data_IF_063200096879
#
_entry.id   IF_063200096879
#
_cell.length_a   1.000
_cell.length_b   1.000
_cell.length_c   1.000
_cell.angle_alpha   90.00
_cell.angle_beta   90.00
_cell.angle_gamma   90.00
#
_symmetry.space_group_name_H-M   'P 1'
#
loop_
_entity.id
_entity.type
_entity.pdbx_description
1 polymer ?
#
# COMPACT_ATOMS: atom_id res chain seq x y z
N UNK A 1 89.35 -31.65 -18.55
CA UNK A 1 88.49 -30.51 -18.10
C UNK A 1 86.61 -31.03 -18.88
N UNK A 2 85.86 -30.23 -18.24
CA UNK A 2 84.87 -30.21 -17.07
C UNK A 2 83.54 -30.03 -18.73
N UNK A 3 82.39 -30.34 -18.34
CA UNK A 3 81.05 -29.74 -17.34
C UNK A 3 79.97 -30.84 -17.58
N UNK A 4 79.49 -31.41 -17.07
CA UNK A 4 78.29 -31.18 -15.95
C UNK A 4 77.25 -30.38 -16.63
N UNK A 5 75.95 -31.09 -16.11
CA UNK A 5 75.55 -31.27 -14.48
C UNK A 5 73.94 -31.24 -14.91
N UNK A 6 72.96 -32.49 -13.89
CA UNK A 6 71.70 -32.72 -13.58
C UNK A 6 70.24 -32.51 -14.07
N UNK A 7 69.73 -32.60 -13.51
CA UNK A 7 68.91 -33.59 -12.40
C UNK A 7 67.15 -33.79 -12.46
N UNK A 8 66.76 -35.04 -11.47
CA UNK A 8 66.11 -35.62 -11.69
C UNK A 8 64.45 -34.48 -11.51
N UNK A 9 63.52 -34.96 -11.51
CA UNK A 9 62.16 -34.46 -10.49
C UNK A 9 61.28 -35.56 -11.25
N UNK A 10 61.12 -36.39 -10.16
CA UNK A 10 59.76 -37.32 -10.30
C UNK A 10 58.73 -36.43 -9.32
N UNK A 11 57.69 -36.64 -9.98
CA UNK A 11 56.49 -35.64 -9.11
C UNK A 11 55.10 -36.73 -9.77
N UNK A 12 54.75 -37.60 -8.15
CA UNK A 12 53.57 -38.56 -7.89
C UNK A 12 52.77 -37.46 -8.29
N UNK A 13 51.63 -37.49 -9.14
CA UNK A 13 50.48 -36.57 -8.95
C UNK A 13 49.16 -38.07 -8.77
N UNK A 14 49.17 -38.47 -7.15
CA UNK A 14 48.44 -39.11 -6.51
C UNK A 14 46.66 -38.24 -6.51
N UNK A 15 45.79 -38.58 -7.19
CA UNK A 15 44.78 -38.84 -6.01
C UNK A 15 44.38 -37.48 -5.63
N UNK A 16 43.61 -36.84 -6.16
CA UNK A 16 42.15 -35.93 -5.35
C UNK A 16 41.48 -35.81 -6.43
N UNK A 17 40.80 -36.75 -6.20
CA UNK A 17 39.05 -37.42 -6.28
C UNK A 17 38.71 -36.57 -4.92
N UNK A 18 37.99 -35.18 -5.74
CA UNK A 18 37.27 -34.55 -4.27
C UNK A 18 35.67 -35.10 -4.94
N UNK A 19 35.50 -35.32 -4.22
CA UNK A 19 33.95 -36.09 -3.96
C UNK A 19 33.21 -34.23 -3.90
N UNK A 20 32.71 -34.52 -5.14
CA UNK A 20 31.64 -33.75 -5.34
C UNK A 20 30.31 -34.18 -4.57
N UNK A 21 30.76 -34.15 -3.44
CA UNK A 21 29.57 -33.99 -2.46
C UNK A 21 28.88 -32.90 -3.02
N UNK A 22 27.57 -33.37 -3.89
CA UNK A 22 26.41 -32.80 -4.16
C UNK A 22 25.92 -32.24 -2.69
N UNK A 23 26.25 -31.11 -2.24
CA UNK A 23 25.75 -30.20 -1.24
C UNK A 23 24.66 -29.94 -2.03
N UNK A 24 23.50 -30.81 -1.88
CA UNK A 24 22.12 -30.24 -1.85
C UNK A 24 22.53 -29.42 -0.51
N UNK A 25 22.54 -28.26 -0.71
CA UNK A 25 22.31 -27.10 -0.05
C UNK A 25 20.80 -27.11 0.04
N UNK A 26 20.23 -27.85 1.23
CA UNK A 26 19.01 -27.38 1.61
C UNK A 26 18.56 -26.00 1.48
N UNK A 27 18.14 -25.43 0.75
CA UNK A 27 17.51 -24.22 0.50
C UNK A 27 16.43 -24.59 1.96
N UNK A 28 16.81 -24.33 2.97
CA UNK A 28 16.14 -24.50 3.88
C UNK A 28 15.27 -23.33 3.60
N UNK A 29 13.57 -23.66 2.86
CA UNK A 29 12.53 -22.56 2.55
C UNK A 29 12.87 -22.02 3.75
N UNK A 30 12.79 -20.61 3.22
CA UNK A 30 13.57 -19.31 4.67
C UNK A 30 12.04 -18.81 4.52
N UNK A 31 11.00 -19.64 5.10
CA UNK A 31 9.27 -19.40 5.12
C UNK A 31 9.14 -18.23 6.24
N UNK A 32 10.56 -18.24 6.69
CA UNK A 32 10.47 -16.39 7.75
C UNK A 32 11.34 -16.02 7.22
N UNK A 33 11.77 -15.86 5.81
CA UNK A 33 13.02 -14.15 5.62
C UNK A 33 12.11 -13.17 4.81
N UNK A 34 12.07 -12.30 5.19
CA UNK A 34 11.20 -10.82 4.75
C UNK A 34 11.03 -11.58 3.34
N UNK A 35 12.15 -11.80 2.38
CA UNK A 35 11.91 -11.87 0.80
C UNK A 35 11.35 -12.93 0.36
N UNK A 36 11.11 -14.03 1.59
CA UNK A 36 10.27 -15.42 1.03
C UNK A 36 8.78 -14.35 1.35
N UNK A 37 8.58 -13.79 2.17
CA UNK A 37 6.88 -13.10 2.61
C UNK A 37 6.72 -12.23 1.60
N UNK A 38 7.43 -11.24 1.08
CA UNK A 38 7.23 -10.14 0.50
C UNK A 38 7.19 -11.01 -0.74
N UNK A 39 7.67 -11.93 -1.39
CA UNK A 39 7.75 -12.17 -2.84
C UNK A 39 6.46 -13.18 -2.94
N UNK A 40 5.72 -14.26 -1.84
CA UNK A 40 4.47 -14.87 -1.97
C UNK A 40 3.30 -14.58 -1.67
N UNK A 41 3.77 -13.13 -0.77
CA UNK A 41 2.46 -11.58 -1.09
C UNK A 41 2.52 -11.10 -2.37
N UNK A 42 3.44 -10.60 -2.87
CA UNK A 42 3.31 -10.12 -4.51
C UNK A 42 2.59 -11.34 -5.41
N UNK A 43 3.28 -12.35 -5.22
CA UNK A 43 2.61 -13.63 -5.91
C UNK A 43 1.04 -13.96 -5.93
N UNK A 44 0.50 -13.76 -4.44
CA UNK A 44 -0.70 -13.29 -3.96
C UNK A 44 -1.99 -12.38 -4.12
N UNK A 45 -0.92 -11.73 -4.60
CA UNK A 45 -1.89 -10.38 -5.32
C UNK A 45 -2.05 -10.53 -6.65
N UNK A 46 -1.56 -11.49 -7.52
CA UNK A 46 -1.27 -11.51 -8.74
C UNK A 46 -0.27 -11.95 -9.39
N UNK A 47 0.95 -11.97 -8.83
CA UNK A 47 2.35 -11.78 -9.62
C UNK A 47 2.62 -10.39 -9.98
N UNK A 48 3.93 -10.27 -9.98
CA UNK A 48 4.62 -8.83 -10.51
C UNK A 48 4.17 -8.15 -11.63
N UNK A 49 4.22 -9.22 -12.83
CA UNK A 49 3.83 -9.00 -13.79
C UNK A 49 2.40 -8.63 -14.30
N UNK A 50 1.08 -8.85 -13.51
CA UNK A 50 0.20 -8.79 -13.74
C UNK A 50 -0.17 -7.27 -12.84
N UNK A 51 0.67 -6.83 -11.32
CA UNK A 51 0.84 -5.77 -11.05
C UNK A 51 1.79 -4.54 -11.88
N UNK A 52 2.69 -4.82 -12.49
CA UNK A 52 3.00 -3.91 -13.22
C UNK A 52 2.45 -3.91 -14.44
N UNK A 53 1.29 -4.17 -14.85
CA UNK A 53 0.50 -4.20 -16.38
C UNK A 53 -0.50 -2.69 -15.98
N UNK A 54 -0.91 -2.86 -14.43
CA UNK A 54 -1.34 -1.95 -14.10
C UNK A 54 -1.01 -0.48 -14.01
N UNK A 55 -1.32 0.22 -15.19
CA UNK A 55 -0.90 2.02 -15.35
C UNK A 55 -1.81 3.15 -14.71
N UNK A 56 -3.20 2.29 -14.87
CA UNK A 56 -4.22 3.15 -14.41
C UNK A 56 -5.13 2.53 -13.57
N UNK A 57 -5.47 3.48 -12.56
CA UNK A 57 -7.01 2.77 -11.63
C UNK A 57 -7.73 3.91 -11.88
N UNK A 58 -9.76 3.81 -11.72
CA UNK A 58 -10.64 3.59 -11.46
C UNK A 58 -11.63 3.24 -10.44
N UNK A 59 -11.63 3.76 -9.18
CA UNK A 59 -12.31 3.34 -7.79
C UNK A 59 -13.53 4.05 -7.55
N UNK A 60 -14.68 3.30 -7.78
CA UNK A 60 -15.99 3.81 -6.93
C UNK A 60 -16.32 2.74 -5.58
N UNK A 61 -16.29 3.84 -4.96
CA UNK A 61 -16.47 3.34 -3.45
C UNK A 61 -17.50 4.02 -2.82
N UNK A 62 -18.64 3.14 -2.08
CA UNK A 62 -19.66 4.06 -1.13
C UNK A 62 -19.35 3.68 0.60
N UNK A 63 -19.14 4.63 1.29
CA UNK A 63 -18.78 4.54 2.49
C UNK A 63 -19.45 4.62 3.88
N UNK A 64 -19.45 4.22 4.69
CA UNK A 64 -20.88 4.34 5.79
C UNK A 64 -20.06 4.89 6.93
N UNK A 65 -20.38 5.56 7.97
CA UNK A 65 -19.94 5.76 8.93
C UNK A 65 -21.09 6.27 10.22
N UNK A 66 -20.16 6.67 11.72
CA UNK A 66 -20.69 7.84 12.47
C UNK A 66 -20.02 8.57 12.48
N UNK A 67 -20.31 10.16 12.44
CA UNK A 67 -19.70 11.15 12.93
C UNK A 67 -20.36 11.40 14.25
N UNK A 68 -21.21 11.15 14.92
CA UNK A 68 -21.56 10.99 16.06
C UNK A 68 -22.81 9.78 16.67
N UNK A 69 -23.10 9.67 17.88
CA UNK A 69 -23.63 8.34 18.20
C UNK A 69 -24.82 8.73 17.67
N UNK A 70 -25.52 9.77 16.80
CA UNK A 70 -26.76 9.93 16.05
C UNK A 70 -26.92 9.90 14.86
N UNK A 71 -25.94 10.50 14.27
CA UNK A 71 -25.39 11.37 13.02
C UNK A 71 -24.78 9.96 12.27
N UNK A 72 -25.16 8.95 11.40
CA UNK A 72 -24.02 8.79 10.15
C UNK A 72 -24.28 9.69 9.04
N UNK A 73 -23.36 8.84 8.18
CA UNK A 73 -23.03 9.42 7.09
C UNK A 73 -22.95 8.21 5.97
N UNK A 74 -23.34 9.04 4.92
CA UNK A 74 -23.04 8.18 3.47
C UNK A 74 -21.86 9.00 2.68
N UNK A 75 -20.92 8.26 2.30
CA UNK A 75 -20.41 8.94 0.92
C UNK A 75 -20.30 7.76 -0.19
N UNK A 76 -20.11 8.71 -1.02
CA UNK A 76 -19.84 8.38 -2.76
C UNK A 76 -18.46 8.88 -3.34
N UNK A 77 -17.75 8.04 -3.41
CA UNK A 77 -16.22 8.87 -3.95
C UNK A 77 -15.74 7.89 -5.47
N UNK A 78 -15.30 8.55 -6.33
CA UNK A 78 -14.50 7.77 -7.28
C UNK A 78 -13.64 8.86 -7.69
N UNK A 79 -12.46 7.73 -7.30
CA UNK A 79 -10.94 8.14 -7.33
C UNK A 79 -10.57 7.52 -8.77
N UNK A 80 -9.55 8.49 -9.21
CA UNK A 80 -8.45 8.10 -10.17
C UNK A 80 -7.14 8.25 -10.16
N UNK A 81 -6.34 7.15 -10.32
CA UNK A 81 -5.09 7.30 -10.12
C UNK A 81 -4.28 6.91 -11.21
N UNK A 82 -3.43 6.99 -11.60
CA UNK A 82 -1.85 6.53 -12.45
C UNK A 82 -0.26 6.86 -12.39
N UNK A 83 0.20 6.17 -13.32
CA UNK A 83 1.63 5.54 -12.90
C UNK A 83 2.91 7.04 -12.93
N UNK A 84 1.92 7.94 -13.49
CA UNK A 84 2.34 9.17 -13.96
C UNK A 84 2.30 9.99 -12.87
N UNK A 85 1.48 9.52 -11.67
CA UNK A 85 1.09 10.47 -10.44
C UNK A 85 0.32 11.28 -10.60
N UNK A 86 -0.36 11.25 -11.37
CA UNK A 86 -1.55 12.07 -11.30
C UNK A 86 -2.83 11.02 -10.90
N UNK A 87 -3.65 11.87 -9.62
CA UNK A 87 -4.87 11.76 -8.53
C UNK A 87 -5.51 12.40 -8.55
N UNK A 88 -6.69 11.79 -9.02
CA UNK A 88 -7.96 12.70 -8.64
C UNK A 88 -9.44 11.90 -7.96
N UNK A 89 -9.93 13.08 -7.29
CA UNK A 89 -11.32 11.92 -6.02
C UNK A 89 -12.32 12.92 -6.16
N UNK A 90 -13.30 12.90 -6.35
CA UNK A 90 -14.96 13.41 -6.26
C UNK A 90 -15.61 12.90 -5.38
N UNK A 91 -15.69 13.08 -3.88
CA UNK A 91 -16.42 12.60 -3.10
C UNK A 91 -17.83 13.30 -2.68
N UNK A 92 -19.21 12.83 -2.83
CA UNK A 92 -20.46 13.49 -2.35
C UNK A 92 -20.73 12.56 -1.16
N UNK A 93 -21.20 13.88 -0.12
CA UNK A 93 -21.93 12.76 0.96
C UNK A 93 -23.27 13.08 1.03
N UNK A 94 -23.77 12.64 2.01
CA UNK A 94 -25.05 12.74 2.59
C UNK A 94 -25.33 12.40 4.05
N UNK A 95 -25.98 13.02 4.96
CA UNK A 95 -26.07 13.22 6.52
C UNK A 95 -27.07 12.16 6.87
N UNK A 96 -28.26 12.19 6.33
CA UNK A 96 -29.44 11.14 6.66
C UNK A 96 -29.73 10.19 5.11
N UNK A 97 -30.55 9.07 5.41
CA UNK A 97 -30.86 8.67 4.05
C UNK A 97 -32.13 9.54 3.50
N UNK A 98 -32.36 10.54 3.97
CA UNK A 98 -33.38 11.48 3.06
C UNK A 98 -33.03 12.35 2.65
N UNK A 99 -31.64 13.06 2.53
CA UNK A 99 -31.02 14.22 1.85
C UNK A 99 -30.36 13.79 0.88
N UNK A 100 -30.78 14.80 -0.15
CA UNK A 100 -29.51 14.51 -1.63
C UNK A 100 -27.97 14.41 -1.36
N UNK A 101 -27.33 14.00 -1.94
CA UNK A 101 -25.66 13.95 -2.21
C UNK A 101 -25.56 15.05 -2.44
N UNK A 102 -24.96 15.81 -1.59
CA UNK A 102 -24.39 16.98 -1.68
C UNK A 102 -22.51 16.93 -2.21
N UNK A 103 -22.11 17.35 -2.68
CA UNK A 103 -20.67 17.65 -3.19
C UNK A 103 -19.85 18.06 -2.36
N UNK A 104 -19.06 17.35 -1.58
CA UNK A 104 -17.86 17.72 -0.34
C UNK A 104 -16.88 17.92 -0.96
N UNK A 105 -16.21 17.17 -1.81
CA UNK A 105 -14.63 17.60 -1.92
C UNK A 105 -14.67 17.23 -3.42
N UNK A 106 -13.56 17.88 -4.17
CA UNK A 106 -13.12 17.45 -5.36
C UNK A 106 -11.86 17.95 -5.31
N UNK A 107 -11.02 17.10 -5.38
CA UNK A 107 -9.26 17.51 -5.05
C UNK A 107 -8.98 16.56 -6.28
N UNK A 108 -7.66 17.33 -7.02
CA UNK A 108 -6.56 16.67 -7.91
C UNK A 108 -5.33 17.17 -7.69
N UNK A 109 -4.05 16.09 -7.64
CA UNK A 109 -3.22 15.76 -7.43
C UNK A 109 -2.04 15.91 -8.96
N UNK A 110 -1.23 16.67 -9.14
CA UNK A 110 -0.31 16.14 -10.36
C UNK A 110 1.48 16.64 -10.24
N UNK A 111 1.97 15.89 -10.64
CA UNK A 111 3.69 16.61 -9.72
C UNK A 111 3.84 17.87 -10.02
N UNK A 112 3.36 18.74 -11.18
CA UNK A 112 3.66 19.88 -11.00
C UNK A 112 2.74 21.03 -10.03
N UNK A 113 1.69 20.09 -9.31
CA UNK A 113 0.75 21.03 -8.58
C UNK A 113 -0.70 20.41 -8.78
N UNK A 114 -1.62 20.98 -7.86
CA UNK A 114 -2.76 20.54 -7.84
C UNK A 114 -4.11 21.42 -6.95
N UNK A 115 -4.90 20.85 -6.79
CA UNK A 115 -5.98 21.57 -6.42
C UNK A 115 -7.05 21.21 -5.69
N UNK A 116 -7.99 21.82 -5.10
CA UNK A 116 -9.20 21.22 -4.26
C UNK A 116 -9.93 22.31 -4.31
N UNK A 117 -11.43 21.38 -4.52
CA UNK A 117 -12.51 22.40 -4.18
C UNK A 117 -13.30 21.64 -2.99
N UNK A 118 -14.11 21.98 -2.15
CA UNK A 118 -14.74 21.79 -1.18
C UNK A 118 -15.21 22.56 0.59
N UNK A 119 -16.10 22.17 1.24
CA UNK A 119 -16.37 22.89 2.02
C UNK A 119 -18.03 23.72 2.00
N UNK A 120 -17.93 25.01 2.81
CA UNK A 120 -19.02 25.90 2.61
C UNK A 120 -18.47 26.98 1.59
N UNK A 121 -17.68 27.59 1.57
CA UNK A 121 -16.83 28.60 0.56
C UNK A 121 -17.28 28.49 -0.71
N UNK A 122 -16.71 27.15 -1.61
CA UNK A 122 -16.88 26.45 -2.76
C UNK A 122 -15.46 27.45 -3.55
N UNK A 123 -14.81 27.47 -2.90
CA UNK A 123 -13.85 28.73 -3.48
C UNK A 123 -12.87 27.33 -3.58
N UNK A 124 -11.83 27.07 -5.04
CA UNK A 124 -11.30 26.29 -5.31
C UNK A 124 -9.92 26.77 -4.53
N UNK A 125 -8.62 25.69 -4.32
CA UNK A 125 -7.28 26.35 -3.34
C UNK A 125 -6.44 25.62 -4.27
N UNK A 126 -5.19 26.46 -5.07
CA UNK A 126 -4.56 25.59 -5.77
C UNK A 126 -3.40 25.32 -4.60
N UNK A 127 -3.11 23.79 -4.86
CA UNK A 127 -2.03 23.09 -3.96
C UNK A 127 -0.29 23.76 -4.66
N UNK A 128 0.39 23.86 -4.42
CA UNK A 128 2.06 24.12 -4.71
C UNK A 128 2.51 22.66 -5.08
N UNK A 129 3.17 23.09 -6.52
CA UNK A 129 4.28 21.56 -6.91
C UNK A 129 4.83 21.37 -4.99
N UNK A 130 5.70 21.87 -4.67
CA UNK A 130 6.61 21.39 -3.30
C UNK A 130 5.42 20.42 -2.05
N UNK A 131 4.15 20.91 -2.10
CA UNK A 131 3.51 19.89 -1.47
C UNK A 131 2.37 18.67 -1.97
N UNK A 132 2.32 18.93 -3.67
CA UNK A 132 1.57 17.81 -4.78
C UNK A 132 2.53 16.71 -4.22
N UNK A 133 3.82 16.64 -5.00
CA UNK A 133 5.18 15.56 -4.63
C UNK A 133 4.88 14.47 -3.69
N UNK A 134 5.11 15.10 -2.32
CA UNK A 134 5.14 14.37 -1.30
C UNK A 134 3.38 13.48 -0.72
N UNK A 135 2.35 14.27 -1.07
CA UNK A 135 0.80 13.79 -1.30
C UNK A 135 0.44 12.86 -2.54
N UNK A 136 0.99 13.23 -3.85
CA UNK A 136 1.26 11.93 -4.79
C UNK A 136 1.89 10.77 -4.39
N UNK A 137 3.36 11.02 -3.74
CA UNK A 137 3.81 9.76 -3.16
C UNK A 137 3.25 8.78 -2.11
N UNK A 138 2.71 9.26 -1.48
CA UNK A 138 1.44 8.64 -0.47
C UNK A 138 0.44 8.24 -1.13
N UNK A 139 -0.36 8.82 -2.07
CA UNK A 139 -1.66 8.50 -3.13
C UNK A 139 -1.08 7.39 -3.79
N UNK A 140 -0.28 7.06 -4.58
CA UNK A 140 0.66 6.36 -5.34
C UNK A 140 0.51 5.44 -4.89
N UNK A 141 1.59 5.08 -3.57
CA UNK A 141 2.42 4.12 -3.24
C UNK A 141 1.29 3.24 -2.66
N UNK A 142 0.35 3.82 -1.86
CA UNK A 142 -1.08 3.14 -0.90
C UNK A 142 -1.90 2.31 -2.10
N UNK A 143 -2.49 3.28 -2.52
CA UNK A 143 -3.64 2.57 -4.02
C UNK A 143 -3.50 2.17 -4.83
N UNK A 144 -2.48 2.56 -5.65
CA UNK A 144 -1.87 1.48 -6.82
C UNK A 144 -1.31 0.95 -6.53
N UNK A 145 -0.38 0.37 -5.56
CA UNK A 145 0.55 -0.29 -4.89
C UNK A 145 -0.24 -1.66 -4.27
N UNK A 146 -0.95 -1.24 -3.53
CA UNK A 146 -1.34 -2.20 -2.35
C UNK A 146 0.09 -1.88 -1.01
N UNK A 147 -0.35 -1.41 0.34
CA UNK A 147 0.26 -0.60 1.10
C UNK A 147 1.36 -1.09 1.58
N UNK A 148 1.56 -2.93 0.99
CA UNK A 148 3.36 -3.73 1.31
C UNK A 148 3.23 -4.03 -0.18
N UNK A 149 4.30 -3.39 -1.04
CA UNK A 149 5.09 -3.63 -2.63
C UNK A 149 6.51 -3.32 -2.29
N UNK A 150 6.98 -4.17 -3.67
CA UNK A 150 8.16 -4.31 -3.86
C UNK A 150 8.77 -2.57 -4.10
N UNK A 151 7.91 -1.38 -4.35
CA UNK A 151 8.35 -0.41 -4.77
C UNK A 151 8.32 0.22 -3.77
N UNK A 152 7.89 -0.11 -2.89
CA UNK A 152 8.36 0.93 -1.50
C UNK A 152 9.47 0.06 -0.73
N UNK A 153 9.93 -0.95 -1.08
CA UNK A 153 11.53 -1.47 -0.90
C UNK A 153 12.74 -0.52 -1.74
N UNK A 154 12.14 -0.53 -3.24
CA UNK A 154 12.70 0.96 -4.20
C UNK A 154 12.70 1.79 -3.99
N UNK A 155 11.75 2.21 -3.10
CA UNK A 155 11.63 3.92 -3.03
C UNK A 155 12.73 4.23 -1.61
N UNK A 156 12.91 3.12 -0.82
CA UNK A 156 14.40 3.64 0.65
C UNK A 156 13.17 3.35 1.22
N UNK A 157 12.15 2.86 1.41
CA UNK A 157 11.38 2.87 3.05
C UNK A 157 11.90 1.49 3.33
N UNK A 158 12.13 1.44 5.10
CA UNK A 158 12.99 0.03 5.63
C UNK A 158 11.79 -0.72 5.89
N UNK A 159 11.36 -1.78 5.34
CA UNK A 159 10.74 -2.69 5.37
C UNK A 159 11.20 -3.83 6.90
N UNK A 160 10.93 -4.13 8.29
CA UNK A 160 11.28 -4.94 9.11
C UNK A 160 9.85 -5.91 9.52
N UNK A 161 10.61 -7.22 9.66
CA UNK A 161 9.47 -8.44 9.59
C UNK A 161 9.85 -8.43 11.63
N UNK A 162 8.66 -8.28 12.57
CA UNK A 162 8.44 -8.43 13.88
C UNK A 162 8.33 -9.81 14.37
N UNK A 163 8.20 -10.39 13.55
CA UNK A 163 7.49 -11.72 13.75
C UNK A 163 5.86 -12.45 13.60
N UNK A 164 5.79 -13.41 13.99
CA UNK A 164 4.16 -14.12 13.86
C UNK A 164 3.52 -13.56 14.93
N UNK A 165 2.38 -13.21 15.05
CA UNK A 165 1.30 -13.67 16.14
C UNK A 165 -0.25 -14.59 15.60
N UNK A 166 -0.63 -14.97 16.78
CA UNK A 166 -1.88 -14.83 16.26
C UNK A 166 -3.19 -13.82 17.03
N UNK A 167 -4.14 -12.95 16.79
CA UNK A 167 -4.66 -12.41 16.95
C UNK A 167 -6.35 -12.54 16.38
N UNK A 168 -7.60 -13.22 17.71
CA UNK A 168 -8.32 -13.69 17.17
C UNK A 168 -8.61 -14.91 16.14
N UNK A 169 -7.84 -16.15 16.37
CA UNK A 169 -7.79 -17.03 16.00
C UNK A 169 -7.16 -16.81 14.44
N UNK A 170 -6.46 -15.98 13.85
CA UNK A 170 -5.85 -16.04 12.45
C UNK A 170 -4.59 -15.51 12.99
N UNK A 171 -3.86 -16.30 12.23
CA UNK A 171 -1.83 -16.47 12.34
C UNK A 171 -1.62 -14.98 11.59
N UNK A 172 -0.84 -14.20 11.85
CA UNK A 172 -0.32 -13.06 11.19
C UNK A 172 1.37 -13.43 11.04
N UNK A 173 2.08 -12.65 9.83
CA UNK A 173 3.07 -12.31 9.79
C UNK A 173 2.86 -10.43 9.80
N UNK A 174 3.65 -10.20 11.06
CA UNK A 174 3.63 -8.65 11.44
C UNK A 174 4.96 -7.97 10.66
N UNK A 175 4.74 -6.84 9.94
CA UNK A 175 5.68 -6.26 9.25
C UNK A 175 5.44 -4.49 9.94
N UNK A 176 6.92 -3.68 10.01
CA UNK A 176 6.95 -2.79 10.20
C UNK A 176 8.03 -1.94 9.43
N UNK A 177 6.91 -1.17 8.66
CA UNK A 177 7.52 0.41 8.11
C UNK A 177 7.12 1.38 8.12
N UNK A 178 8.51 2.13 8.25
CA UNK A 178 8.15 3.50 8.73
C UNK A 178 9.37 4.09 8.83
N UNK A 179 9.69 5.51 9.40
CA UNK A 179 10.92 6.36 9.82
C UNK A 179 10.53 6.96 11.18
N UNK A 180 11.61 7.62 11.76
CA UNK A 180 11.67 7.94 13.00
C UNK A 180 10.45 8.44 13.66
N UNK A 181 9.63 9.31 12.60
CA UNK A 181 8.33 9.99 12.95
C UNK A 181 6.92 9.32 12.51
N UNK A 182 6.80 8.16 12.37
CA UNK A 182 5.52 7.23 11.44
C UNK A 182 5.81 5.40 11.94
N UNK A 183 4.83 5.08 12.63
CA UNK A 183 4.56 3.48 12.42
C UNK A 183 3.57 2.74 11.80
N UNK A 184 4.06 2.10 10.97
CA UNK A 184 2.87 1.55 10.08
C UNK A 184 3.03 -0.26 10.51
N UNK A 185 2.21 -0.57 11.10
CA UNK A 185 2.46 -1.94 11.27
C UNK A 185 1.71 -2.94 9.84
N UNK A 186 1.84 -3.67 9.41
CA UNK A 186 1.02 -4.89 8.64
C UNK A 186 0.63 -5.96 9.09
N UNK A 187 -0.21 -6.51 8.97
CA UNK A 187 -0.46 -8.18 9.50
C UNK A 187 -1.00 -8.74 8.07
N UNK A 188 -0.45 -9.58 7.73
CA UNK A 188 -0.08 -10.41 6.18
C UNK A 188 -0.60 -11.86 6.74
N UNK A 189 -1.79 -12.32 6.59
CA UNK A 189 -2.32 -13.32 6.47
C UNK A 189 -1.39 -14.67 6.63
N UNK A 190 -1.14 -15.61 7.12
CA UNK A 190 -0.51 -16.59 6.84
C UNK A 190 -0.39 -17.67 6.17
N UNK A 191 -1.99 -17.51 6.00
CA UNK A 191 -2.65 -18.75 5.36
C UNK A 191 -2.74 -18.17 3.70
N UNK A 192 -3.60 -16.97 3.92
CA UNK A 192 -3.78 -16.29 2.33
C UNK A 192 -2.61 -15.76 1.62
N UNK A 193 -1.46 -15.17 2.51
CA UNK A 193 -0.63 -14.57 2.13
C UNK A 193 -1.33 -12.49 1.92
N UNK A 194 -2.64 -12.58 2.14
CA UNK A 194 -3.26 -11.48 1.69
C UNK A 194 -3.19 -10.70 3.22
N UNK A 195 -3.21 -8.90 2.96
CA UNK A 195 -2.82 -7.50 4.28
C UNK A 195 -4.18 -7.78 4.77
N UNK A 196 -4.64 -8.01 5.86
CA UNK A 196 -6.07 -8.20 6.26
C UNK A 196 -6.47 -7.12 7.10
N UNK A 197 -4.95 -6.41 7.16
CA UNK A 197 -5.31 -4.74 8.63
C UNK A 197 -3.53 -4.41 8.15
N UNK A 198 -3.59 -2.88 8.51
CA UNK A 198 -2.33 -2.50 9.18
C UNK A 198 -3.49 -1.05 9.92
N UNK A 199 -1.97 -1.06 11.26
CA UNK A 199 -2.24 0.03 11.81
C UNK A 199 -1.17 0.73 12.14
N UNK A 200 -1.51 2.18 11.88
CA UNK A 200 -0.38 3.72 11.78
C UNK A 200 -0.84 4.32 13.19
N UNK A 201 0.16 4.45 13.62
CA UNK A 201 0.59 4.95 14.92
C UNK A 201 0.85 6.37 14.78
N UNK A 202 0.24 7.48 15.09
CA UNK A 202 0.67 8.71 14.71
C UNK A 202 0.62 9.50 15.99
N UNK A 203 0.87 8.99 16.99
CA UNK A 203 1.03 9.86 17.73
C UNK A 203 2.43 10.53 18.12
N UNK A 204 2.99 10.48 17.02
CA UNK A 204 3.98 11.60 17.04
C UNK A 204 4.04 12.79 16.04
N UNK A 205 2.56 12.98 15.38
CA UNK A 205 2.27 13.69 14.46
C UNK A 205 1.43 14.82 15.20
N UNK A 206 2.17 15.79 14.67
CA UNK A 206 1.95 17.41 14.96
C UNK A 206 0.64 17.82 14.86
N UNK A 207 -0.03 17.35 14.30
CA UNK A 207 -1.49 17.25 13.86
C UNK A 207 -2.52 16.49 14.44
N UNK A 208 -2.14 15.18 14.61
CA UNK A 208 -2.99 13.62 15.14
C UNK A 208 -2.61 13.27 15.95
N UNK A 209 -1.57 13.78 17.41
CA UNK A 209 -0.98 13.51 18.53
C UNK A 209 -2.26 12.62 19.62
N UNK A 210 -1.88 11.51 19.58
CA UNK A 210 -3.01 10.62 20.05
C UNK A 210 -3.87 9.76 19.80
N UNK A 211 -3.88 9.57 18.53
CA UNK A 211 -4.59 9.10 17.11
C UNK A 211 -3.94 8.04 16.94
N UNK A 212 -4.86 6.46 16.56
CA UNK A 212 -4.43 5.61 15.89
C UNK A 212 -5.21 5.40 15.17
N UNK A 213 -4.53 5.09 13.83
CA UNK A 213 -5.67 4.13 12.46
C UNK A 213 -5.76 2.62 12.46
N UNK A 214 -6.49 2.36 12.54
CA UNK A 214 -6.80 0.91 11.75
C UNK A 214 -7.56 1.08 11.00
N UNK A 215 -6.63 -0.04 9.55
CA UNK A 215 -7.77 -0.14 8.71
C UNK A 215 -7.24 -2.19 8.23
N UNK A 216 -9.16 -2.03 8.22
CA UNK A 216 -8.68 -3.73 7.51
C UNK A 216 -9.14 -3.85 6.29
N UNK A 217 -8.87 -5.01 6.11
CA UNK A 217 -9.51 -5.52 4.58
C UNK A 217 -9.84 -6.67 4.25
N UNK A 218 -11.09 -6.61 3.53
CA UNK A 218 -11.82 -8.09 3.46
C UNK A 218 -12.80 -7.92 1.58
N UNK A 219 -13.32 -9.37 1.51
CA UNK A 219 -14.02 -9.34 0.07
C UNK A 219 -12.72 -9.11 -1.18
N UNK A 220 -11.85 -9.97 -1.06
CA UNK A 220 -10.46 -10.01 -1.97
C UNK A 220 -11.31 -10.64 -3.29
N UNK A 221 -11.06 -9.63 -4.31
CA UNK A 221 -11.75 -10.01 -5.33
C UNK A 221 -10.55 -10.15 -6.54
N UNK A 222 -10.77 -10.79 -7.80
CA UNK A 222 -9.73 -11.02 -8.98
C UNK A 222 -10.15 -9.58 -9.90
N UNK A 223 -9.13 -8.78 -10.32
CA UNK A 223 -9.66 -7.66 -11.28
C UNK A 223 -8.63 -7.89 -12.58
N UNK A 224 -8.77 -8.09 -13.56
CA UNK A 224 -7.35 -8.43 -14.68
C UNK A 224 -6.61 -9.23 -14.15
N UNK A 225 -6.32 -10.35 -13.12
CA UNK A 225 -5.66 -10.70 -12.96
C UNK A 225 -4.83 -10.37 -11.12
N UNK A 226 -5.36 -9.18 -10.88
CA UNK A 226 -4.96 -8.91 -9.57
C UNK A 226 -5.75 -9.06 -8.51
N UNK A 227 -5.42 -9.36 -7.18
CA UNK A 227 -6.45 -9.23 -6.20
C UNK A 227 -6.90 -7.65 -5.11
N UNK A 228 -7.69 -7.43 -5.80
CA UNK A 228 -8.32 -6.42 -4.54
C UNK A 228 -9.35 -6.65 -3.65
N UNK A 229 -9.23 -5.43 -2.31
CA UNK A 229 -9.87 -5.65 -1.80
C UNK A 229 -11.42 -4.62 -1.49
N UNK A 230 -12.66 -5.21 -1.66
CA UNK A 230 -13.90 -5.15 -2.11
C UNK A 230 -14.52 -4.43 -0.51
N UNK A 231 -14.03 -4.63 0.16
CA UNK A 231 -14.23 -4.24 1.96
C UNK A 231 -13.05 -3.84 2.21
N UNK A 232 -13.24 -2.51 3.20
CA UNK A 232 -12.06 -1.83 3.96
C UNK A 232 -12.83 -1.30 5.13
N UNK A 233 -12.55 -1.16 6.38
CA UNK A 233 -12.77 -0.82 7.48
C UNK A 233 -11.90 0.17 7.94
N UNK A 234 -11.73 1.44 8.00
CA UNK A 234 -10.84 2.61 8.83
C UNK A 234 -11.85 2.74 10.31
N UNK A 235 -10.67 2.42 11.37
CA UNK A 235 -11.39 2.73 12.69
C UNK A 235 -10.25 3.50 13.37
N UNK A 236 -10.25 5.06 13.68
CA UNK A 236 -9.60 6.05 14.28
C UNK A 236 -10.09 5.77 15.67
N UNK A 237 -8.74 5.79 16.69
CA UNK A 237 -8.95 5.04 18.00
C UNK A 237 -7.85 6.40 18.32
N UNK A 238 -8.70 7.00 19.62
CA UNK A 238 -8.64 8.35 20.25
C UNK A 238 -8.06 7.73 21.82
N UNK A 239 -6.93 7.94 22.31
CA UNK A 239 -6.45 7.43 23.42
C UNK A 239 -7.39 8.97 24.78
N UNK A 240 -7.93 10.13 23.60
CA UNK A 240 -8.79 10.79 25.02
C UNK A 240 -10.32 10.32 24.39
N UNK A 241 -10.21 10.14 23.44
CA UNK A 241 -12.31 9.37 22.97
C UNK A 241 -12.18 8.07 23.06
N UNK A 242 -13.06 8.09 24.15
CA UNK A 242 -13.46 6.67 23.94
C UNK A 242 -14.35 6.11 23.02
N UNK A 243 -14.81 6.90 22.04
CA UNK A 243 -15.90 6.61 20.71
C UNK A 243 -14.87 6.58 19.36
N UNK A 244 -14.21 5.62 19.32
CA UNK A 244 -13.53 5.29 18.17
C UNK A 244 -14.82 5.38 16.83
N UNK A 245 -14.37 6.20 16.00
CA UNK A 245 -15.08 6.81 15.00
C UNK A 245 -14.47 5.40 13.48
N UNK A 246 -15.52 4.42 13.26
CA UNK A 246 -15.45 3.88 12.31
C UNK A 246 -16.59 4.24 10.77
N UNK A 247 -15.28 4.00 9.30
CA UNK A 247 -15.86 4.02 8.72
C UNK A 247 -15.61 2.86 7.83
N UNK A 248 -16.93 1.90 6.94
CA UNK A 248 -16.47 1.54 6.38
C UNK A 248 -16.95 1.24 5.12
N UNK A 249 -16.27 1.10 4.00
CA UNK A 249 -16.07 1.32 2.59
C UNK A 249 -16.15 0.03 2.32
N UNK A 250 -17.41 0.20 0.85
CA UNK A 250 -17.22 -0.74 0.44
C UNK A 250 -17.11 -0.25 -1.38
N UNK A 251 -16.31 -0.96 -2.45
CA UNK A 251 -15.81 -0.56 -3.57
C UNK A 251 -16.66 -1.91 -4.56
N UNK A 252 -17.47 -1.11 -4.83
CA UNK A 252 -18.11 -1.25 -6.22
C UNK A 252 -17.38 -1.57 -7.30
N UNK A 253 -16.52 -1.17 -7.84
CA UNK A 253 -16.14 -0.65 -9.66
C UNK A 253 -14.64 -0.70 -9.10
N UNK A 254 -13.69 -1.45 -9.91
CA UNK A 254 -12.61 -1.33 -10.35
C UNK A 254 -12.07 -1.17 -11.87
N UNK A 255 -11.48 -0.49 -12.07
CA UNK A 255 -10.97 -0.61 -13.58
C UNK A 255 -9.66 -0.18 -14.02
N UNK A 256 -9.28 -0.90 -14.89
CA UNK A 256 -7.56 -0.51 -14.93
C UNK A 256 -7.24 -0.42 -16.25
N UNK A 257 -6.67 0.57 -16.33
CA UNK A 257 -6.11 0.89 -17.86
C UNK A 257 -6.63 1.43 -18.56
N UNK A 258 -7.73 2.46 -17.81
CA UNK A 258 -8.98 2.83 -18.62
C UNK A 258 -8.61 4.54 -19.15
N UNK A 259 -8.38 4.73 -20.25
CA UNK A 259 -7.84 6.56 -20.42
C UNK A 259 -9.02 7.30 -19.27
N UNK A 260 -8.53 8.41 -18.89
CA UNK A 260 -9.02 9.31 -18.23
C UNK A 260 -9.05 10.79 -19.16
N UNK A 261 -10.08 11.78 -19.16
CA UNK A 261 -10.10 12.60 -19.65
C UNK A 261 -8.84 13.83 -18.71
N UNK A 262 -8.61 14.39 -19.63
CA UNK A 262 -7.47 15.55 -18.75
C UNK A 262 -8.03 16.26 -18.37
N UNK A 263 -9.88 16.80 -18.57
CA UNK A 263 -10.30 17.81 -17.95
C UNK A 263 -10.29 17.74 -16.59
N UNK A 264 -10.33 16.41 -16.34
CA UNK A 264 -10.78 16.49 -14.52
C UNK A 264 -9.33 16.74 -13.95
N UNK A 265 -8.18 16.67 -14.67
CA UNK A 265 -7.29 17.91 -13.80
C UNK A 265 -7.10 19.06 -13.92
N UNK A 266 -7.85 19.39 -14.66
CA UNK A 266 -7.83 21.35 -15.12
C UNK A 266 -8.55 21.85 -13.77
N UNK A 267 -8.13 22.64 -13.09
CA UNK A 267 -8.65 24.06 -12.27
C UNK A 267 -9.92 24.04 -12.61
N UNK A 268 -10.95 24.24 -12.17
CA UNK A 268 -12.38 23.77 -12.31
C UNK A 268 -12.98 25.96 -12.27
N UNK A 269 -13.51 25.80 -13.47
CA UNK A 269 -14.30 27.40 -13.54
C UNK A 269 -15.28 26.99 -12.39
N UNK A 270 -14.75 27.84 -11.27
CA UNK A 270 -15.89 28.07 -10.35
C UNK A 270 -16.36 29.62 -10.82
N UNK A 271 -17.69 29.67 -9.93
CA UNK A 271 -18.80 30.94 -10.17
C UNK A 271 -17.87 32.03 -9.36
#
# INVERSE_FOLDING_TARGET
MPQRFTLAILICFGFLLVTACSGKAQAQKNDGSLDWLMANHIEALGGEKALNAIHSREIVTTSTGQRYPEVSFQKKSRTYIDRDGRYYTETFHRENSDDDYQMQNRFAILPTGGWQVGGADSKGTKIPAEMAGPMIQNQVDLNLGFPVNYRMLTAGYRLKRLGDIEEAGTNYHRLQMGDNQSTMIYYINTDSLMMDKYVNDLSNSSMLDGFKIEETFSDYRKVRGTMFPHSFTMTMISELDRNNKTETSTVHEIRINKPFDDVLFEFPDLP
#
